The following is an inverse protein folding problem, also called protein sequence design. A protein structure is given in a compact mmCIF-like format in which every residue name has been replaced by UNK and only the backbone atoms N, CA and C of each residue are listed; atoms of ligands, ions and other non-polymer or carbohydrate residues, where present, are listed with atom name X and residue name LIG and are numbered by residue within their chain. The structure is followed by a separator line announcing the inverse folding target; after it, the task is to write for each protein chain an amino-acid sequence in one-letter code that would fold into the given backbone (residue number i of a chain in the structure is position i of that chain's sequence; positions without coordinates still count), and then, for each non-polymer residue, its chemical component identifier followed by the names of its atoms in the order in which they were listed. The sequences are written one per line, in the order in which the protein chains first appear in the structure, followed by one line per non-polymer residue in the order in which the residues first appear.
data_IF_025721449773
#
_entry.id   IF_025721449773
#
_cell.length_a   1.000
_cell.length_b   1.000
_cell.length_c   1.000
_cell.angle_alpha   90.00
_cell.angle_beta   90.00
_cell.angle_gamma   90.00
#
_symmetry.space_group_name_H-M   'P 1'
#
loop_
_entity.id
_entity.type
_entity.pdbx_description
1 polymer ?
#
# COMPACT_ATOMS: atom_id res chain seq x y z
N UNK A 1 17.06 6.06 27.02
CA UNK A 1 16.76 5.94 25.62
C UNK A 1 15.71 4.67 25.37
N UNK A 2 14.19 4.82 25.11
CA UNK A 2 13.22 4.43 25.43
C UNK A 2 13.17 3.21 24.01
N UNK A 3 12.49 1.98 24.01
CA UNK A 3 12.90 0.63 23.38
C UNK A 3 11.65 0.87 21.96
N UNK A 4 10.48 2.03 22.66
CA UNK A 4 9.90 2.74 21.37
C UNK A 4 10.61 3.56 20.26
N UNK A 5 11.78 3.97 20.90
CA UNK A 5 12.57 5.44 19.88
C UNK A 5 13.13 4.18 19.22
N UNK A 6 13.91 3.47 19.49
CA UNK A 6 14.70 2.08 19.32
C UNK A 6 14.39 0.98 18.10
N UNK A 7 12.89 1.19 18.37
CA UNK A 7 11.83 0.93 16.89
C UNK A 7 11.81 1.52 15.79
N UNK A 8 11.48 3.04 15.96
CA UNK A 8 11.27 3.89 15.15
C UNK A 8 12.77 3.87 14.47
N UNK A 9 13.57 3.50 14.86
CA UNK A 9 14.57 3.98 14.47
C UNK A 9 15.18 3.03 13.16
N UNK A 10 14.64 1.68 13.52
CA UNK A 10 15.04 0.31 12.84
C UNK A 10 13.91 0.34 11.95
N UNK A 11 12.22 1.13 11.86
CA UNK A 11 11.81 1.02 10.89
C UNK A 11 12.05 2.27 9.72
N UNK A 12 12.65 3.24 10.67
CA UNK A 12 13.37 4.30 9.36
C UNK A 12 14.24 3.71 8.46
N UNK A 13 15.43 2.66 9.78
CA UNK A 13 16.44 2.55 8.23
C UNK A 13 15.74 1.31 7.55
N UNK A 14 14.66 0.54 8.31
CA UNK A 14 13.83 -0.26 6.75
C UNK A 14 13.50 0.76 5.58
N UNK A 15 12.77 1.53 5.71
CA UNK A 15 12.15 2.84 4.62
C UNK A 15 13.14 3.15 3.94
N UNK A 16 14.58 3.47 4.27
CA UNK A 16 15.49 4.30 3.06
C UNK A 16 16.01 3.15 2.79
N UNK A 17 16.11 1.64 3.07
CA UNK A 17 16.50 0.69 2.71
C UNK A 17 15.56 0.24 1.27
N UNK A 18 14.30 0.40 1.72
CA UNK A 18 12.79 0.08 0.62
C UNK A 18 13.36 0.64 -0.65
N UNK A 19 13.25 2.41 -0.16
CA UNK A 19 13.12 3.48 -0.95
C UNK A 19 14.74 3.53 -1.87
N UNK A 20 15.47 3.06 -1.37
CA UNK A 20 16.62 2.65 -2.56
C UNK A 20 16.40 1.51 -3.16
N UNK A 21 15.73 0.51 -2.81
CA UNK A 21 15.27 -0.81 -3.35
C UNK A 21 14.30 -0.48 -4.63
N UNK A 22 13.66 0.29 -4.68
CA UNK A 22 12.33 1.04 -5.55
C UNK A 22 12.77 1.73 -6.14
N UNK A 23 13.64 2.91 -6.35
CA UNK A 23 14.70 3.79 -7.00
C UNK A 23 15.24 2.42 -8.22
N UNK A 24 16.25 1.60 -7.38
CA UNK A 24 16.54 0.07 -8.31
C UNK A 24 15.51 -0.34 -9.60
N UNK A 25 14.13 -0.69 -8.96
CA UNK A 25 13.74 -1.58 -9.60
C UNK A 25 12.84 -0.62 -10.42
N UNK A 26 12.16 0.47 -10.21
CA UNK A 26 12.04 1.32 -11.03
C UNK A 26 12.31 2.34 -12.30
N UNK A 27 13.88 2.43 -11.94
CA UNK A 27 14.48 2.70 -13.46
C UNK A 27 14.95 1.48 -14.56
N UNK A 28 14.57 0.30 -13.78
CA UNK A 28 14.13 -1.01 -14.86
C UNK A 28 12.99 -1.20 -15.50
N UNK A 29 11.82 -0.88 -14.70
CA UNK A 29 10.51 -0.78 -15.19
C UNK A 29 10.40 0.24 -16.67
N UNK A 30 9.82 -0.56 -17.54
CA UNK A 30 9.50 -0.12 -18.52
C UNK A 30 8.09 0.67 -19.13
N UNK A 31 7.20 0.12 -18.07
CA UNK A 31 5.82 0.23 -17.93
C UNK A 31 5.12 1.09 -17.24
N UNK A 32 4.79 2.51 -17.96
CA UNK A 32 4.30 3.45 -17.42
C UNK A 32 2.79 3.52 -16.71
N UNK A 33 2.18 2.42 -16.67
CA UNK A 33 0.96 2.06 -15.83
C UNK A 33 1.61 1.64 -14.40
N UNK A 34 2.75 0.60 -14.40
CA UNK A 34 3.30 0.85 -13.42
C UNK A 34 4.20 1.14 -12.47
N UNK A 35 4.73 2.15 -13.08
CA UNK A 35 5.51 3.03 -12.46
C UNK A 35 4.64 3.97 -11.70
N UNK A 36 3.18 4.52 -12.45
CA UNK A 36 2.12 5.17 -11.44
C UNK A 36 1.37 4.50 -10.50
N UNK A 37 1.59 3.45 -10.32
CA UNK A 37 0.97 2.33 -9.37
C UNK A 37 1.64 2.59 -8.08
N UNK A 38 3.63 2.41 -8.56
CA UNK A 38 4.69 2.55 -7.80
C UNK A 38 4.23 4.27 -6.87
N UNK A 39 4.17 4.86 -7.41
CA UNK A 39 4.51 6.69 -7.02
C UNK A 39 3.01 7.28 -6.57
N UNK A 40 1.80 6.11 -7.46
CA UNK A 40 0.59 6.16 -5.89
C UNK A 40 0.90 6.02 -4.44
N UNK A 41 1.81 4.38 -4.09
CA UNK A 41 1.60 3.60 -3.20
C UNK A 41 3.18 4.60 -2.67
N UNK A 42 4.21 5.41 -2.67
CA UNK A 42 5.38 6.05 -2.72
C UNK A 42 4.51 7.46 -1.84
N UNK A 43 3.56 7.98 -2.64
CA UNK A 43 2.84 8.98 -2.05
C UNK A 43 2.12 8.69 -0.88
N UNK A 44 1.52 7.27 -0.55
CA UNK A 44 0.68 7.02 0.93
C UNK A 44 1.99 7.09 2.13
N UNK A 45 3.67 6.24 1.39
CA UNK A 45 4.30 5.74 2.51
C UNK A 45 4.50 7.44 3.14
N UNK A 46 5.03 8.24 2.46
CA UNK A 46 5.23 9.62 3.37
C UNK A 46 4.22 10.36 3.94
N UNK A 47 3.15 10.09 3.44
CA UNK A 47 1.98 10.37 4.29
C UNK A 47 1.79 9.58 5.56
N UNK A 48 1.70 8.40 5.55
CA UNK A 48 1.06 7.82 7.20
C UNK A 48 2.66 7.79 7.88
N UNK A 49 3.87 7.96 7.35
CA UNK A 49 4.94 7.90 7.79
C UNK A 49 4.91 9.48 8.77
N UNK A 50 4.38 10.36 8.60
CA UNK A 50 3.94 11.63 9.23
C UNK A 50 2.77 11.93 9.93
N UNK A 51 1.80 11.26 9.76
CA UNK A 51 0.49 11.08 10.45
C UNK A 51 1.30 9.96 11.92
N UNK A 52 2.19 9.48 12.07
CA UNK A 52 2.40 8.32 13.06
C UNK A 52 1.71 7.25 13.47
N UNK A 53 2.39 7.21 14.28
CA UNK A 53 2.06 5.84 15.37
C UNK A 53 1.92 4.41 14.46
N UNK A 54 1.47 3.82 15.35
CA UNK A 54 2.64 2.08 15.50
C UNK A 54 1.64 1.29 14.29
N UNK A 55 0.62 1.92 13.79
CA UNK A 55 -0.61 1.57 12.93
C UNK A 55 0.02 1.73 11.78
N UNK A 56 0.40 3.18 11.56
CA UNK A 56 0.35 3.97 10.04
C UNK A 56 1.78 3.52 10.04
N UNK A 57 2.48 3.88 10.78
CA UNK A 57 3.84 3.29 10.72
C UNK A 57 4.13 2.00 9.86
N UNK A 58 3.45 1.24 10.41
CA UNK A 58 3.57 -0.48 9.74
C UNK A 58 2.67 -0.42 8.53
N UNK A 59 1.95 0.34 7.93
CA UNK A 59 1.10 0.70 6.93
C UNK A 59 2.33 1.19 5.77
N UNK A 60 3.01 2.34 6.13
CA UNK A 60 3.98 3.06 5.04
C UNK A 60 5.23 2.45 4.94
N UNK A 61 5.69 1.22 5.91
CA UNK A 61 6.58 0.07 5.68
C UNK A 61 5.75 -0.80 4.36
N UNK A 62 4.42 -1.25 4.69
CA UNK A 62 3.58 -1.97 3.88
C UNK A 62 3.81 -1.31 2.51
N UNK A 63 3.31 -0.34 2.18
CA UNK A 63 3.32 0.64 0.98
C UNK A 63 4.47 0.78 0.43
N UNK A 64 4.97 0.74 0.97
CA UNK A 64 6.80 0.86 0.30
C UNK A 64 7.50 -0.31 -0.10
N UNK A 65 7.01 -1.36 0.50
CA UNK A 65 6.80 -2.71 -0.32
C UNK A 65 6.27 -2.98 -1.09
N UNK A 66 4.56 -2.76 -1.12
CA UNK A 66 3.99 -3.00 -2.25
C UNK A 66 4.57 -2.00 -3.44
N UNK A 67 5.07 -1.23 -3.18
CA UNK A 67 5.53 0.05 -4.35
C UNK A 67 6.66 -0.78 -5.24
N UNK A 68 7.77 -1.34 -4.70
CA UNK A 68 8.73 -2.12 -5.37
C UNK A 68 7.72 -3.39 -5.61
N UNK A 69 6.59 -3.82 -5.49
CA UNK A 69 6.10 -5.23 -6.20
C UNK A 69 6.05 -4.44 -7.46
N UNK A 70 5.25 -3.34 -7.41
CA UNK A 70 4.42 -2.66 -8.56
C UNK A 70 5.04 -2.31 -9.84
N UNK A 71 6.11 -2.41 -9.89
CA UNK A 71 7.62 -1.61 -10.50
C UNK A 71 8.34 -3.12 -10.79
N UNK A 72 8.03 -4.02 -10.11
CA UNK A 72 9.10 -4.94 -10.23
C UNK A 72 8.59 -6.36 -11.33
N UNK A 73 9.51 -6.90 -12.12
CA UNK A 73 8.85 -7.73 -13.49
C UNK A 73 8.65 -8.80 -12.43
N UNK A 74 7.44 -8.96 -12.43
CA UNK A 74 6.52 -10.34 -11.54
C UNK A 74 5.98 -11.54 -13.06
N UNK A 75 6.80 -12.79 -12.72
CA UNK A 75 6.19 -14.34 -13.41
C UNK A 75 4.38 -14.34 -12.68
N UNK A 76 3.99 -13.92 -13.66
CA UNK A 76 2.44 -14.43 -13.65
C UNK A 76 2.55 -15.85 -13.27
N UNK A 77 1.77 -16.41 -11.51
CA UNK A 77 1.57 -17.33 -11.70
C UNK A 77 -0.12 -18.03 -11.85
N UNK A 78 0.12 -19.57 -12.41
CA UNK A 78 -1.20 -19.87 -12.68
C UNK A 78 -1.71 -20.51 -11.23
N UNK A 79 -2.35 -19.12 -10.60
CA UNK A 79 -3.25 -19.80 -9.21
C UNK A 79 -4.73 -18.81 -9.27
N UNK A 80 -5.37 -19.21 -8.16
CA UNK A 80 -6.49 -18.32 -8.04
C UNK A 80 -6.26 -17.70 -6.78
N UNK A 81 -6.95 -16.41 -6.35
CA UNK A 81 -7.26 -15.73 -5.24
C UNK A 81 -8.05 -15.84 -4.18
N UNK A 82 -9.05 -16.98 -4.81
CA UNK A 82 -10.03 -16.69 -4.22
C UNK A 82 -10.80 -17.21 -2.49
N UNK A 83 -9.53 -17.60 -1.85
CA UNK A 83 -9.86 -17.74 -0.29
C UNK A 83 -9.14 -16.12 0.40
N UNK A 84 -9.01 -15.21 0.01
CA UNK A 84 -8.95 -13.96 0.26
C UNK A 84 -10.02 -13.24 -0.33
N UNK A 85 -11.45 -14.01 -0.74
CA UNK A 85 -12.55 -12.80 -0.89
C UNK A 85 -13.15 -12.23 0.35
N UNK A 86 -12.83 -12.99 1.15
CA UNK A 86 -13.63 -12.57 2.66
C UNK A 86 -12.57 -11.64 3.03
N UNK A 87 -11.48 -11.51 3.05
CA UNK A 87 -10.45 -10.49 3.72
C UNK A 87 -10.86 -8.93 2.50
N UNK A 88 -10.73 -9.49 1.26
CA UNK A 88 -10.58 -8.08 0.51
C UNK A 88 -12.22 -7.67 0.85
N UNK A 89 -13.55 -8.19 0.90
CA UNK A 89 -14.95 -7.71 1.70
C UNK A 89 -14.74 -7.20 3.23
N UNK A 90 -14.10 -7.73 4.11
CA UNK A 90 -13.57 -6.96 5.43
C UNK A 90 -13.12 -5.71 4.90
N UNK A 91 -11.79 -5.73 4.36
CA UNK A 91 -11.40 -4.33 4.16
C UNK A 91 -11.74 -3.40 3.07
N UNK A 92 -12.63 -3.71 1.93
CA UNK A 92 -13.84 -2.70 1.18
C UNK A 92 -14.54 -2.35 2.15
N UNK A 93 -15.47 -2.71 3.46
CA UNK A 93 -16.47 -2.71 4.59
C UNK A 93 -15.98 -1.29 5.10
N UNK A 94 -14.26 -1.65 5.66
CA UNK A 94 -13.79 -0.45 6.47
C UNK A 94 -13.78 0.61 5.45
N UNK A 95 -13.46 0.69 4.30
CA UNK A 95 -13.00 1.84 3.94
C UNK A 95 -14.44 2.68 3.07
N UNK A 96 -15.48 1.94 3.00
CA UNK A 96 -16.49 2.45 3.07
C UNK A 96 -16.87 2.73 4.18
N UNK A 97 -16.92 2.75 5.48
CA UNK A 97 -17.46 2.82 6.07
C UNK A 97 -16.71 4.38 6.31
N UNK A 98 -15.16 4.08 6.40
CA UNK A 98 -14.51 5.60 6.58
C UNK A 98 -14.77 6.99 5.68
N UNK A 99 -15.15 6.13 4.25
CA UNK A 99 -15.36 7.41 3.20
C UNK A 99 -16.52 7.91 3.54
N UNK A 100 -18.24 7.26 3.75
CA UNK A 100 -19.41 7.73 3.57
C UNK A 100 -19.89 7.93 2.56
N UNK A 101 -20.42 9.53 2.21
CA UNK A 101 -20.65 10.37 1.02
C UNK A 101 -19.59 11.25 0.20
N UNK A 102 -18.18 11.06 0.76
CA UNK A 102 -17.21 12.39 0.79
C UNK A 102 -16.34 11.69 -0.56
N UNK A 103 -17.10 12.66 -1.83
CA UNK A 103 -16.28 12.28 -3.19
C UNK A 103 -15.06 12.75 -2.97
N UNK A 104 -14.39 13.88 -2.68
CA UNK A 104 -13.52 14.45 -2.25
C UNK A 104 -12.12 13.90 -1.64
N UNK A 105 -12.37 12.54 -0.76
CA UNK A 105 -11.84 11.85 -0.06
C UNK A 105 -11.45 10.65 -0.98
N UNK A 106 -13.16 10.51 -1.62
CA UNK A 106 -13.01 8.97 -2.94
C UNK A 106 -12.09 9.45 -3.78
N UNK A 107 -11.87 10.31 -4.35
CA UNK A 107 -10.79 11.04 -5.81
C UNK A 107 -9.72 11.04 -5.22
N UNK A 108 -9.05 10.98 -3.86
CA UNK A 108 -7.82 10.82 -3.13
C UNK A 108 -7.16 9.63 -2.77
N UNK A 109 -8.33 8.83 -2.62
CA UNK A 109 -7.98 6.93 -2.73
C UNK A 109 -7.82 6.18 -3.95
N UNK A 110 -8.53 6.72 -4.66
CA UNK A 110 -8.74 6.66 -6.26
C UNK A 110 -7.46 5.87 -6.99
N UNK A 111 -6.21 6.61 -6.79
CA UNK A 111 -5.20 6.25 -7.60
C UNK A 111 -4.47 4.69 -6.77
N UNK A 112 -4.92 4.43 -5.56
CA UNK A 112 -4.45 3.08 -5.05
C UNK A 112 -5.64 2.22 -4.98
N UNK A 113 -6.84 2.30 -5.17
CA UNK A 113 -7.80 1.50 -5.35
C UNK A 113 -7.52 0.78 -7.08
N UNK A 114 -7.10 1.26 -7.71
CA UNK A 114 -6.30 0.97 -9.28
C UNK A 114 -5.54 0.27 -9.12
N UNK A 115 -4.81 0.36 -8.02
CA UNK A 115 -3.46 -0.26 -7.84
C UNK A 115 -4.00 -1.86 -7.17
N UNK A 116 -4.96 -1.86 -6.02
CA UNK A 116 -5.45 -2.62 -5.48
C UNK A 116 -6.38 -4.05 -6.69
N UNK A 117 -7.02 -3.46 -7.71
CA UNK A 117 -8.03 -3.86 -8.85
C UNK A 117 -6.72 -4.81 -9.67
N UNK A 118 -5.82 -3.87 -10.10
CA UNK A 118 -4.71 -4.71 -10.39
C UNK A 118 -4.31 -5.70 -10.31
N UNK A 119 -3.83 -5.28 -8.54
CA UNK A 119 -3.07 -7.12 -8.12
C UNK A 119 -3.94 -7.54 -8.03
N UNK A 120 -5.08 -7.64 -7.60
CA UNK A 120 -6.44 -8.59 -7.58
C UNK A 120 -6.67 -9.42 -8.92
N UNK A 121 -7.14 -8.82 -10.56
CA UNK A 121 -6.75 -9.14 -11.88
C UNK A 121 -5.35 -10.34 -11.87
N UNK A 122 -4.54 -10.23 -11.23
CA UNK A 122 -3.21 -10.75 -11.42
C UNK A 122 -3.42 -12.20 -11.10
N UNK A 123 -4.21 -12.44 -10.47
CA UNK A 123 -5.17 -13.89 -9.77
C UNK A 123 -4.33 -14.64 -8.96
N UNK A 124 -3.05 -14.59 -8.85
CA UNK A 124 -2.20 -15.19 -7.70
C UNK A 124 -2.48 -14.65 -6.63
N UNK A 125 -2.22 -15.80 -5.33
CA UNK A 125 -2.06 -15.65 -4.13
C UNK A 125 -1.61 -14.16 -3.63
N UNK A 126 0.00 -14.40 -4.23
CA UNK A 126 1.03 -13.14 -3.28
C UNK A 126 0.24 -11.85 -3.93
N UNK A 127 -0.04 -11.97 -5.10
CA UNK A 127 -1.01 -10.48 -5.53
C UNK A 127 -2.50 -10.18 -4.67
N UNK A 128 -2.70 -11.36 -4.60
CA UNK A 128 -4.15 -11.21 -3.81
C UNK A 128 -4.21 -10.76 -2.35
N UNK A 129 -2.84 -11.41 -1.76
CA UNK A 129 -2.53 -10.65 -0.47
C UNK A 129 -1.81 -8.83 -0.67
N UNK A 130 -1.47 -8.42 -1.87
CA UNK A 130 -1.21 -7.18 -2.04
C UNK A 130 -1.70 -6.61 -2.45
N UNK A 131 -3.38 -6.65 -2.79
CA UNK A 131 -4.41 -6.04 -2.94
C UNK A 131 -5.12 -5.54 -1.64
N UNK A 132 -5.23 -6.67 -0.86
CA UNK A 132 -5.61 -6.58 0.73
C UNK A 132 -5.11 -5.89 1.06
N UNK A 133 -3.66 -6.07 1.41
CA UNK A 133 -2.91 -5.18 1.95
C UNK A 133 -2.57 -3.42 1.08
N UNK A 134 -2.67 -3.11 0.30
CA UNK A 134 -2.93 -1.97 -0.68
C UNK A 134 -4.39 -1.13 0.37
N UNK A 135 -5.20 -1.99 0.48
CA UNK A 135 -6.82 -1.67 0.94
C UNK A 135 -6.61 -1.44 2.37
N UNK A 136 -5.75 -2.28 3.16
CA UNK A 136 -5.79 -1.93 4.26
C UNK A 136 -4.67 -0.60 4.54
N UNK A 137 -3.58 -0.27 3.29
CA UNK A 137 -2.84 1.04 3.30
C UNK A 137 -4.19 2.34 3.49
N UNK A 138 -5.54 2.41 2.54
CA UNK A 138 -6.18 3.21 2.24
C UNK A 138 -7.08 3.41 3.51
N UNK A 139 -7.48 2.38 4.41
CA UNK A 139 -8.22 2.41 5.96
C UNK A 139 -7.35 3.34 6.31
N UNK A 140 -5.88 3.52 6.75
CA UNK A 140 -5.21 3.64 7.23
C UNK A 140 -5.02 5.04 6.90
N UNK A 141 -4.99 5.02 5.40
CA UNK A 141 -5.19 7.11 5.30
C UNK A 141 -6.21 7.73 5.26
N UNK A 142 -7.47 6.89 5.39
CA UNK A 142 -8.75 7.40 5.65
C UNK A 142 -8.53 7.85 7.32
N UNK A 143 -8.43 6.76 7.94
CA UNK A 143 -8.57 7.06 9.08
C UNK A 143 -7.36 8.55 10.03
N UNK A 144 -6.47 8.08 9.35
CA UNK A 144 -5.22 9.18 9.57
C UNK A 144 -5.52 10.88 9.10
N UNK A 145 -6.50 10.74 8.35
CA UNK A 145 -7.03 12.27 7.97
C UNK A 145 -7.96 12.74 9.00
N UNK A 146 -8.38 12.09 9.53
CA UNK A 146 -9.45 12.26 10.93
C UNK A 146 -9.03 12.81 12.33
N UNK A 147 -7.51 12.61 12.54
CA UNK A 147 -7.08 12.61 13.50
C UNK A 147 -6.59 13.93 13.55
N UNK A 148 -6.60 14.88 12.77
CA UNK A 148 -5.83 16.34 12.42
C UNK A 148 -7.18 17.44 12.49
#
# INVERSE_FOLDING_TARGET
MNAFVRSEGSKRDQLDELAVAYARAYRRCLDPHARRMGDALRGAVAYLWNAGGGKNVSASIRAAQLAILSVSPVKLSDGTNEHLCVARMDANGAIGFELGDDDARAAKIRPLDEVAEVFWFRGDDKHGRATVAVLEVMECLLTAEVSV
#
